data_IF_516396139770
#
_entry.id   IF_516396139770
#
_cell.length_a   1.000
_cell.length_b   1.000
_cell.length_c   1.000
_cell.angle_alpha   90.00
_cell.angle_beta   90.00
_cell.angle_gamma   90.00
#
_symmetry.space_group_name_H-M   'P 1'
#
loop_
_entity.id
_entity.type
_entity.pdbx_description
1 polymer ?
#
# COMPACT_ATOMS: atom_id res chain seq x y z
N UNK A 1 8.32 35.09 -45.24
CA UNK A 1 7.70 36.65 -44.67
C UNK A 1 6.80 36.92 -44.97
N UNK A 2 6.20 37.69 -43.84
CA UNK A 2 4.99 38.46 -44.21
C UNK A 2 4.11 37.00 -44.03
N UNK A 3 3.05 36.83 -42.78
CA UNK A 3 2.13 37.39 -42.26
C UNK A 3 0.48 37.09 -43.02
N UNK A 4 -0.57 36.39 -42.02
CA UNK A 4 -1.73 37.05 -42.81
C UNK A 4 -2.69 37.18 -40.75
N UNK A 5 -2.85 38.48 -40.40
CA UNK A 5 -3.12 38.24 -39.02
C UNK A 5 -4.76 38.10 -39.06
N UNK A 6 -5.19 37.31 -38.03
CA UNK A 6 -6.84 37.07 -37.66
C UNK A 6 -6.98 37.78 -36.82
N UNK A 7 -8.03 38.08 -36.56
CA UNK A 7 -8.69 39.32 -35.02
C UNK A 7 -9.46 38.47 -34.37
N UNK A 8 -8.63 38.83 -32.93
CA UNK A 8 -9.67 38.47 -31.51
C UNK A 8 -10.69 38.79 -31.48
N UNK A 9 -12.17 38.61 -31.73
CA UNK A 9 -13.50 38.95 -30.87
C UNK A 9 -13.51 39.32 -29.60
N UNK A 10 -13.34 40.64 -28.54
CA UNK A 10 -14.12 40.13 -27.60
C UNK A 10 -15.92 39.56 -27.15
N UNK A 11 -16.12 38.68 -26.41
CA UNK A 11 -17.06 38.46 -26.53
C UNK A 11 -17.82 39.18 -24.89
N UNK A 12 -18.77 40.25 -25.20
CA UNK A 12 -19.17 41.01 -23.88
C UNK A 12 -19.62 40.07 -22.53
N UNK A 13 -19.64 40.93 -21.49
CA UNK A 13 -20.28 40.37 -19.97
C UNK A 13 -21.41 40.95 -20.65
N UNK A 14 -23.14 39.81 -20.47
CA UNK A 14 -23.80 40.12 -20.60
C UNK A 14 -24.71 40.66 -18.90
N UNK A 15 -25.51 41.50 -19.02
CA UNK A 15 -26.00 42.27 -17.60
C UNK A 15 -27.26 41.62 -17.29
N UNK A 16 -26.80 41.44 -16.02
CA UNK A 16 -28.07 40.87 -14.52
C UNK A 16 -29.34 41.06 -14.84
N UNK A 17 -29.98 42.03 -15.74
CA UNK A 17 -31.50 42.40 -15.61
C UNK A 17 -32.25 42.18 -17.02
N UNK A 18 -32.44 40.92 -16.47
CA UNK A 18 -33.24 40.07 -17.49
C UNK A 18 -33.86 38.40 -16.43
N UNK A 19 -34.09 38.38 -14.89
CA UNK A 19 -35.15 37.42 -14.48
C UNK A 19 -36.97 38.28 -14.14
N UNK A 20 -37.80 37.17 -14.82
CA UNK A 20 -39.29 37.79 -14.74
C UNK A 20 -39.67 38.19 -12.82
N UNK A 21 -40.19 38.94 -12.69
CA UNK A 21 -40.75 39.63 -11.30
C UNK A 21 -41.59 38.29 -10.85
N UNK A 22 -40.77 37.98 -10.01
CA UNK A 22 -41.83 37.15 -8.91
C UNK A 22 -42.46 38.00 -7.72
N UNK A 23 -44.14 37.99 -7.59
CA UNK A 23 -44.76 38.96 -6.89
C UNK A 23 -44.15 38.25 -5.46
N UNK A 24 -43.55 38.32 -4.64
CA UNK A 24 -43.05 38.09 -3.29
C UNK A 24 -41.87 37.96 -3.05
N UNK A 25 -41.14 39.39 -2.25
CA UNK A 25 -40.22 39.55 -2.43
C UNK A 25 -39.41 38.61 -0.89
N UNK A 26 -37.85 38.94 -1.38
CA UNK A 26 -36.73 37.70 -0.41
C UNK A 26 -36.85 38.67 0.84
N UNK A 27 -36.97 40.18 0.57
CA UNK A 27 -36.87 41.63 1.90
C UNK A 27 -38.33 40.94 3.11
N UNK A 28 -38.85 39.94 2.64
CA UNK A 28 -39.80 40.13 4.29
C UNK A 28 -39.68 38.27 4.50
N UNK A 29 -38.59 37.78 4.68
CA UNK A 29 -38.25 37.03 5.84
C UNK A 29 -37.56 37.76 7.21
N UNK A 30 -38.30 38.57 7.75
CA UNK A 30 -38.13 38.91 9.22
C UNK A 30 -37.05 37.86 10.17
N UNK A 31 -35.91 39.03 10.73
CA UNK A 31 -34.93 38.07 11.04
C UNK A 31 -34.99 37.28 12.69
N UNK A 32 -36.51 36.57 12.59
CA UNK A 32 -37.16 35.29 13.27
C UNK A 32 -35.74 34.67 13.68
N UNK A 33 -35.06 34.93 14.85
CA UNK A 33 -34.10 33.98 14.84
C UNK A 33 -34.39 32.69 15.39
N UNK A 34 -33.98 31.66 14.50
CA UNK A 34 -33.97 30.18 14.50
C UNK A 34 -33.29 30.01 16.39
N UNK A 35 -34.00 29.29 17.16
CA UNK A 35 -33.18 28.86 18.44
C UNK A 35 -31.79 28.36 18.40
N UNK A 36 -30.81 29.21 17.79
CA UNK A 36 -29.82 28.50 17.99
C UNK A 36 -29.43 27.81 19.94
N UNK A 37 -29.35 26.52 20.05
CA UNK A 37 -29.36 25.69 21.24
C UNK A 37 -27.53 26.74 21.74
N UNK A 38 -28.29 27.12 23.11
CA UNK A 38 -26.98 28.04 23.71
C UNK A 38 -25.73 26.96 23.98
N UNK A 39 -25.80 25.79 23.56
CA UNK A 39 -24.53 24.87 23.86
C UNK A 39 -24.53 24.41 22.48
N UNK A 40 -24.95 24.97 20.96
CA UNK A 40 -24.79 24.63 19.77
C UNK A 40 -23.09 25.28 19.36
N UNK A 41 -22.08 24.22 19.24
CA UNK A 41 -20.90 24.90 18.83
C UNK A 41 -20.59 24.39 17.22
N UNK A 42 -20.10 25.32 15.90
CA UNK A 42 -20.23 25.18 15.12
C UNK A 42 -19.33 23.88 14.55
N UNK A 43 -19.21 22.79 13.50
CA UNK A 43 -18.46 21.80 13.30
C UNK A 43 -17.37 22.47 12.46
N UNK A 44 -16.19 22.00 13.29
CA UNK A 44 -14.83 22.60 12.86
C UNK A 44 -14.31 21.60 11.62
N UNK A 45 -13.51 22.22 10.88
CA UNK A 45 -12.88 21.54 9.64
C UNK A 45 -12.86 20.59 9.41
N UNK A 46 -12.30 19.57 10.68
CA UNK A 46 -12.16 17.85 11.07
C UNK A 46 -13.61 17.65 10.80
N UNK A 47 -14.25 18.12 12.15
CA UNK A 47 -15.75 17.66 12.03
C UNK A 47 -16.39 17.74 10.80
N UNK A 48 -16.31 18.55 10.07
CA UNK A 48 -16.93 18.08 8.36
C UNK A 48 -16.09 17.09 7.22
N UNK A 49 -15.08 16.87 7.51
CA UNK A 49 -14.31 16.02 7.01
C UNK A 49 -14.55 14.58 7.63
N UNK A 50 -14.93 14.25 9.13
CA UNK A 50 -15.60 13.43 9.28
C UNK A 50 -17.22 12.92 9.26
N UNK A 51 -18.07 13.82 8.86
CA UNK A 51 -19.22 13.76 8.38
C UNK A 51 -19.05 13.16 6.73
N UNK A 52 -17.98 13.86 5.82
CA UNK A 52 -17.45 13.27 4.71
C UNK A 52 -17.00 11.71 4.66
N UNK A 53 -16.26 11.23 5.73
CA UNK A 53 -15.96 10.13 5.32
C UNK A 53 -17.04 9.10 6.36
N UNK A 54 -17.95 9.91 7.45
CA UNK A 54 -19.45 9.04 7.90
C UNK A 54 -20.13 8.59 6.64
N UNK A 55 -20.46 9.94 5.15
CA UNK A 55 -21.27 9.28 4.39
C UNK A 55 -20.67 8.74 3.53
N UNK A 56 -19.21 8.58 3.29
CA UNK A 56 -18.96 7.48 2.42
C UNK A 56 -18.35 5.83 3.42
N UNK A 57 -19.22 5.62 4.52
CA UNK A 57 -19.07 4.22 5.71
C UNK A 57 -20.37 3.89 5.13
N UNK A 58 -21.37 4.87 5.31
CA UNK A 58 -22.76 4.56 4.74
C UNK A 58 -23.20 3.99 3.43
N UNK A 59 -22.35 4.87 2.03
CA UNK A 59 -22.73 4.70 0.98
C UNK A 59 -21.61 3.35 0.57
N UNK A 60 -20.90 2.63 1.40
CA UNK A 60 -19.99 1.54 1.29
C UNK A 60 -20.87 0.65 1.77
N UNK A 61 -21.31 0.58 3.11
CA UNK A 61 -22.72 -0.02 3.58
C UNK A 61 -23.64 -0.56 2.33
N UNK A 62 -24.03 0.67 1.97
CA UNK A 62 -25.23 0.24 1.15
C UNK A 62 -24.41 -0.43 -0.14
N UNK A 63 -23.29 -0.11 -0.88
CA UNK A 63 -23.00 -1.28 -2.02
C UNK A 63 -22.67 -2.69 -1.65
N UNK A 64 -22.55 -3.01 -0.41
CA UNK A 64 -22.70 -4.48 0.12
C UNK A 64 -23.28 -4.89 -0.13
N UNK A 65 -24.74 -3.81 0.34
CA UNK A 65 -25.89 -4.50 0.74
C UNK A 65 -26.46 -5.00 -1.50
N UNK A 66 -25.91 -3.76 -1.88
CA UNK A 66 -26.69 -3.80 -3.45
C UNK A 66 -26.10 -5.24 -3.92
N UNK A 67 -24.70 -5.63 -3.70
CA UNK A 67 -23.84 -6.43 -4.76
C UNK A 67 -24.19 -7.80 -3.96
N UNK A 68 -24.64 -7.69 -2.82
CA UNK A 68 -25.74 -8.98 -2.07
C UNK A 68 -26.70 -9.47 -2.76
N UNK A 69 -27.63 -8.52 -2.91
CA UNK A 69 -28.68 -8.42 -3.68
C UNK A 69 -28.71 -9.35 -5.07
N UNK A 70 -27.92 -8.37 -5.88
CA UNK A 70 -28.03 -8.74 -6.86
C UNK A 70 -27.97 -10.38 -7.47
N UNK A 71 -26.36 -10.58 -6.46
CA UNK A 71 -26.09 -11.70 -6.41
C UNK A 71 -26.83 -13.27 -5.75
N UNK A 72 -28.12 -12.53 -4.72
CA UNK A 72 -28.64 -13.91 -4.27
C UNK A 72 -29.83 -13.69 -5.21
N UNK A 73 -30.56 -12.46 -5.95
CA UNK A 73 -31.33 -12.76 -7.36
C UNK A 73 -31.06 -13.71 -8.33
N UNK A 74 -29.72 -13.33 -9.13
CA UNK A 74 -29.40 -14.21 -10.16
C UNK A 74 -28.74 -15.71 -9.83
N UNK A 75 -28.71 -16.01 -8.51
CA UNK A 75 -28.63 -17.18 -8.25
C UNK A 75 -30.24 -17.98 -8.35
N UNK A 76 -31.06 -17.05 -7.38
CA UNK A 76 -32.13 -17.99 -7.19
C UNK A 76 -32.56 -17.87 -8.43
N UNK A 77 -32.91 -17.36 -9.61
CA UNK A 77 -33.13 -17.43 -10.75
C UNK A 77 -32.22 -18.52 -11.70
N UNK A 78 -31.09 -18.12 -11.71
CA UNK A 78 -30.33 -19.96 -11.72
C UNK A 78 -30.48 -20.80 -11.27
N UNK A 79 -30.91 -21.29 -9.97
CA UNK A 79 -31.82 -22.34 -9.45
C UNK A 79 -32.53 -22.66 -9.77
N UNK A 80 -33.59 -21.45 -10.47
CA UNK A 80 -34.66 -21.83 -10.71
C UNK A 80 -34.84 -22.72 -11.75
N UNK A 81 -33.63 -22.57 -12.99
CA UNK A 81 -33.10 -22.96 -14.12
C UNK A 81 -32.59 -23.93 -14.15
N UNK A 82 -31.60 -24.48 -13.52
CA UNK A 82 -30.71 -26.22 -13.06
C UNK A 82 -29.57 -25.78 -12.69
N UNK A 83 -29.48 -26.54 -11.59
CA UNK A 83 -27.86 -26.42 -11.16
C UNK A 83 -26.68 -26.04 -11.55
N UNK A 84 -26.43 -26.40 -13.28
CA UNK A 84 -25.44 -26.39 -13.56
C UNK A 84 -25.17 -25.18 -14.37
N UNK A 85 -26.02 -23.73 -13.95
CA UNK A 85 -26.65 -22.42 -14.46
C UNK A 85 -25.85 -21.36 -13.30
N UNK A 86 -25.23 -22.31 -11.57
CA UNK A 86 -25.06 -21.49 -10.60
C UNK A 86 -23.46 -20.69 -11.12
N UNK A 87 -22.74 -21.91 -11.68
CA UNK A 87 -21.25 -21.48 -11.92
C UNK A 87 -21.37 -19.98 -12.94
N UNK A 88 -22.34 -20.33 -13.99
CA UNK A 88 -22.27 -19.53 -15.07
C UNK A 88 -22.81 -18.27 -14.47
N UNK A 89 -23.68 -17.81 -13.61
CA UNK A 89 -24.49 -17.21 -13.01
C UNK A 89 -23.25 -16.19 -12.38
N UNK A 90 -22.92 -17.16 -11.08
CA UNK A 90 -21.53 -16.27 -11.05
C UNK A 90 -20.23 -15.74 -11.35
N UNK A 91 -19.87 -16.29 -13.07
CA UNK A 91 -19.32 -15.82 -13.72
C UNK A 91 -19.81 -14.33 -14.54
N UNK A 92 -21.14 -14.12 -14.43
CA UNK A 92 -21.48 -13.34 -14.76
C UNK A 92 -21.88 -12.06 -14.76
N UNK A 93 -22.45 -12.19 -12.78
CA UNK A 93 -22.18 -11.05 -11.67
C UNK A 93 -20.75 -10.65 -11.99
N UNK A 94 -19.42 -11.43 -11.95
CA UNK A 94 -18.49 -10.98 -11.51
C UNK A 94 -18.04 -10.36 -12.66
N UNK A 95 -18.52 -10.51 -13.72
CA UNK A 95 -17.89 -9.63 -15.01
C UNK A 95 -18.72 -8.50 -15.33
N UNK A 96 -19.74 -8.48 -14.86
CA UNK A 96 -21.08 -7.47 -15.24
C UNK A 96 -20.52 -6.13 -14.10
N UNK A 97 -20.43 -6.58 -13.22
CA UNK A 97 -19.72 -5.76 -11.70
C UNK A 97 -18.56 -5.24 -12.15
N UNK A 98 -17.51 -5.85 -12.61
CA UNK A 98 -16.08 -5.35 -13.06
C UNK A 98 -16.40 -4.34 -13.97
N UNK A 99 -17.49 -4.47 -15.08
CA UNK A 99 -17.28 -3.52 -15.82
C UNK A 99 -18.28 -2.74 -15.66
N UNK A 100 -18.85 -2.25 -14.73
CA UNK A 100 -19.46 -1.21 -14.50
C UNK A 100 -19.33 -0.62 -13.25
N UNK A 101 -18.20 -0.70 -12.56
CA UNK A 101 -17.72 -0.29 -11.25
C UNK A 101 -15.75 0.13 -12.26
N UNK A 102 -15.54 -0.58 -13.30
CA UNK A 102 -14.35 -0.31 -14.07
C UNK A 102 -13.23 -0.70 -13.50
N UNK A 103 -13.54 -2.17 -12.57
CA UNK A 103 -12.19 -2.88 -11.63
C UNK A 103 -11.54 -3.88 -12.44
N UNK A 104 -10.88 -4.58 -12.08
CA UNK A 104 -10.36 -6.33 -12.79
C UNK A 104 -11.82 -7.08 -11.96
N UNK A 105 -11.86 -7.84 -13.15
CA UNK A 105 -12.53 -9.39 -12.63
C UNK A 105 -12.42 -9.85 -11.25
N UNK A 106 -10.83 -10.00 -10.69
CA UNK A 106 -10.50 -10.33 -9.53
C UNK A 106 -10.71 -9.49 -8.44
N UNK A 107 -11.18 -8.30 -8.74
CA UNK A 107 -11.65 -6.91 -7.93
C UNK A 107 -12.61 -6.82 -7.62
N UNK A 108 -13.81 -7.50 -8.43
CA UNK A 108 -15.00 -7.32 -8.44
C UNK A 108 -15.19 -8.88 -7.66
N UNK A 109 -14.89 -10.01 -7.96
CA UNK A 109 -14.39 -11.39 -7.31
C UNK A 109 -14.51 -10.72 -6.07
N UNK A 110 -13.13 -9.84 -5.11
CA UNK A 110 -13.25 -9.86 -3.87
C UNK A 110 -14.48 -8.93 -3.04
N UNK A 111 -14.83 -7.99 -4.26
CA UNK A 111 -16.02 -7.11 -3.73
C UNK A 111 -17.29 -8.59 -3.77
N UNK A 112 -17.92 -9.28 -3.99
CA UNK A 112 -18.75 -10.31 -4.10
C UNK A 112 -18.45 -10.89 -3.30
N UNK A 113 -16.96 -11.67 -2.72
CA UNK A 113 -17.29 -12.25 -1.63
C UNK A 113 -16.78 -11.61 0.00
N UNK A 114 -16.67 -10.74 -0.34
CA UNK A 114 -16.71 -9.41 1.11
C UNK A 114 -17.79 -8.91 1.09
N UNK A 115 -18.85 -8.39 0.41
CA UNK A 115 -20.72 -8.65 0.38
C UNK A 115 -21.14 -9.71 1.16
N UNK A 116 -21.05 -10.77 0.07
CA UNK A 116 -21.31 -11.97 1.02
C UNK A 116 -20.94 -12.16 2.92
N UNK A 117 -19.70 -11.87 2.96
CA UNK A 117 -19.36 -12.19 4.28
C UNK A 117 -19.92 -11.27 5.44
N UNK A 118 -20.36 -10.20 5.19
CA UNK A 118 -20.42 -9.01 5.84
C UNK A 118 -22.58 -9.12 5.84
N UNK A 119 -22.99 -9.89 4.63
CA UNK A 119 -24.25 -10.24 4.72
C UNK A 119 -24.29 -11.31 5.97
N UNK A 120 -23.53 -12.25 5.85
CA UNK A 120 -24.17 -14.31 6.16
C UNK A 120 -23.35 -14.24 7.20
N UNK A 121 -22.11 -13.24 7.77
CA UNK A 121 -21.50 -13.89 8.74
C UNK A 121 -20.91 -12.82 9.47
N UNK A 122 -20.92 -11.31 9.11
CA UNK A 122 -20.66 -10.21 10.25
C UNK A 122 -21.60 -9.16 9.73
N UNK A 123 -22.97 -9.39 9.76
CA UNK A 123 -24.08 -8.89 9.67
C UNK A 123 -24.06 -7.14 10.80
N UNK A 124 -23.65 -7.74 11.92
CA UNK A 124 -23.06 -6.65 12.99
C UNK A 124 -21.88 -5.43 12.18
N UNK A 125 -20.91 -5.92 11.52
CA UNK A 125 -20.12 -5.04 11.12
C UNK A 125 -20.74 -4.14 10.04
N UNK A 126 -21.35 -5.00 9.14
CA UNK A 126 -22.15 -4.38 8.18
C UNK A 126 -23.19 -3.23 8.50
N UNK A 127 -23.64 -3.49 9.78
CA UNK A 127 -24.54 -2.40 10.31
C UNK A 127 -23.62 -1.19 10.92
N UNK A 128 -22.62 -1.60 11.92
CA UNK A 128 -21.78 -0.64 12.06
C UNK A 128 -21.15 -0.21 10.88
N UNK A 129 -20.67 -0.40 10.12
CA UNK A 129 -20.63 0.39 9.05
C UNK A 129 -21.66 1.47 8.23
N UNK A 130 -22.57 1.04 8.43
CA UNK A 130 -23.79 1.58 7.73
C UNK A 130 -24.59 2.27 8.86
N UNK A 131 -23.87 2.51 10.34
CA UNK A 131 -24.22 3.55 10.99
C UNK A 131 -22.75 4.48 11.11
N UNK A 132 -21.89 4.40 10.13
CA UNK A 132 -20.50 5.42 10.40
C UNK A 132 -19.37 4.81 11.90
N UNK A 133 -19.84 4.17 12.74
CA UNK A 133 -18.92 3.56 13.89
C UNK A 133 -17.54 2.72 13.54
N UNK A 134 -17.91 2.51 12.00
CA UNK A 134 -16.43 1.35 11.39
C UNK A 134 -16.11 2.43 10.02
N UNK A 135 -15.38 2.47 9.55
CA UNK A 135 -14.79 2.22 7.57
C UNK A 135 -14.66 1.00 7.36
N UNK A 136 -15.30 1.56 5.90
CA UNK A 136 -14.87 0.08 5.22
C UNK A 136 -13.37 -0.50 5.44
N UNK A 137 -12.32 0.16 5.82
CA UNK A 137 -10.73 -0.53 5.84
C UNK A 137 -11.06 -1.38 6.83
N UNK A 138 -11.84 -1.50 7.96
CA UNK A 138 -11.70 -1.66 9.48
C UNK A 138 -12.59 -3.61 9.01
N UNK A 139 -13.58 -3.24 8.01
CA UNK A 139 -14.61 -4.17 7.52
C UNK A 139 -13.74 -4.88 6.81
N UNK A 140 -13.32 -4.55 5.67
CA UNK A 140 -11.88 -5.26 4.87
C UNK A 140 -11.26 -6.20 5.61
N UNK A 141 -9.95 -5.58 6.46
CA UNK A 141 -9.18 -6.05 7.30
C UNK A 141 -10.00 -6.90 8.62
N UNK A 142 -11.04 -6.64 9.11
CA UNK A 142 -11.90 -8.00 10.01
C UNK A 142 -12.16 -9.28 9.02
N UNK A 143 -12.83 -9.05 7.61
CA UNK A 143 -13.08 -10.47 6.83
C UNK A 143 -11.50 -11.13 6.88
N UNK A 144 -10.68 -10.04 5.98
CA UNK A 144 -9.33 -10.66 5.85
C UNK A 144 -8.68 -11.77 7.22
N UNK A 145 -8.88 -11.20 8.76
CA UNK A 145 -8.56 -12.02 9.14
C UNK A 145 -9.46 -13.15 10.38
N UNK A 146 -10.59 -12.85 9.75
CA UNK A 146 -11.87 -14.08 10.18
C UNK A 146 -12.39 -15.02 9.56
N UNK A 147 -12.45 -14.93 8.21
CA UNK A 147 -13.01 -15.75 7.08
C UNK A 147 -12.02 -17.22 7.38
N UNK A 148 -10.72 -16.92 7.34
CA UNK A 148 -9.67 -18.34 7.32
C UNK A 148 -9.88 -19.41 8.69
N UNK A 149 -10.51 -18.54 10.02
CA UNK A 149 -10.91 -19.46 11.08
C UNK A 149 -11.79 -20.20 11.13
N UNK A 150 -12.43 -21.44 11.42
CA UNK A 150 -13.08 -22.28 12.01
C UNK A 150 -13.94 -21.47 12.92
N UNK A 151 -15.16 -21.94 12.34
CA UNK A 151 -16.54 -21.63 12.83
C UNK A 151 -16.50 -21.19 14.55
N UNK A 152 -16.40 -21.88 15.25
CA UNK A 152 -16.27 -21.87 17.04
C UNK A 152 -14.95 -20.69 16.95
N UNK A 153 -13.87 -20.50 16.84
CA UNK A 153 -12.81 -19.16 16.62
C UNK A 153 -13.30 -18.44 16.20
N UNK A 154 -14.32 -18.08 15.07
CA UNK A 154 -14.49 -16.79 14.59
C UNK A 154 -15.18 -16.25 15.64
N UNK A 155 -16.40 -17.09 16.18
CA UNK A 155 -17.67 -16.82 16.74
C UNK A 155 -17.42 -16.44 17.91
N UNK A 156 -15.69 -17.07 18.85
CA UNK A 156 -15.16 -16.28 19.93
C UNK A 156 -14.48 -14.99 20.04
N UNK A 157 -13.83 -14.61 18.74
CA UNK A 157 -13.03 -13.70 18.04
C UNK A 157 -13.88 -12.74 17.90
N UNK A 158 -15.37 -12.72 17.30
CA UNK A 158 -15.97 -11.30 16.18
C UNK A 158 -16.10 -10.42 17.18
N UNK A 159 -17.17 -10.79 18.42
CA UNK A 159 -17.22 -9.63 18.99
C UNK A 159 -16.63 -8.39 19.85
N UNK A 160 -15.41 -9.36 19.73
CA UNK A 160 -14.17 -8.68 20.71
C UNK A 160 -13.43 -7.74 19.37
N UNK A 161 -13.27 -8.26 18.17
CA UNK A 161 -13.04 -7.57 17.02
C UNK A 161 -13.89 -6.26 16.18
N UNK A 162 -15.20 -6.78 16.62
CA UNK A 162 -16.30 -5.52 16.23
C UNK A 162 -15.79 -4.38 17.20
N UNK A 163 -15.78 -4.57 18.74
CA UNK A 163 -15.55 -3.82 19.48
C UNK A 163 -14.12 -3.10 19.13
N UNK A 164 -13.14 -3.66 18.80
CA UNK A 164 -11.86 -2.75 18.79
C UNK A 164 -11.87 -1.68 17.18
N UNK A 165 -12.48 -2.42 16.47
CA UNK A 165 -13.30 -1.97 15.06
C UNK A 165 -13.75 -0.94 15.61
N UNK A 166 -14.65 -0.44 16.37
CA UNK A 166 -15.49 1.39 16.72
C UNK A 166 -14.55 1.75 17.07
N UNK A 167 -13.31 1.33 18.11
CA UNK A 167 -12.77 2.28 18.57
C UNK A 167 -10.90 1.88 18.63
N UNK A 168 -10.27 1.58 17.90
CA UNK A 168 -8.55 1.77 17.58
C UNK A 168 -8.81 2.31 15.79
N UNK A 169 -7.73 2.84 15.57
CA UNK A 169 -7.14 2.76 13.95
C UNK A 169 -6.64 1.73 13.64
N UNK A 170 -6.96 1.57 12.27
CA UNK A 170 -7.02 0.23 11.08
C UNK A 170 -5.66 -0.33 11.72
N UNK A 171 -4.26 0.58 11.90
CA UNK A 171 -3.21 -0.11 12.59
C UNK A 171 -3.25 -1.29 13.68
N UNK A 172 -3.80 -0.68 14.67
CA UNK A 172 -3.61 -1.19 15.87
C UNK A 172 -4.81 -2.15 16.09
N UNK A 173 -6.10 -1.66 15.22
CA UNK A 173 -7.33 -2.44 14.89
C UNK A 173 -6.43 -4.05 14.49
N UNK A 174 -5.70 -4.12 13.53
CA UNK A 174 -5.15 -4.99 12.92
C UNK A 174 -4.47 -5.96 13.79
N UNK A 175 -3.45 -5.44 14.53
CA UNK A 175 -2.81 -5.99 15.76
C UNK A 175 -3.24 -6.66 16.72
N UNK A 176 -4.43 -6.00 17.81
CA UNK A 176 -5.03 -6.56 18.64
C UNK A 176 -5.84 -7.80 18.03
N UNK A 177 -6.30 -7.88 16.62
CA UNK A 177 -7.33 -9.07 16.52
C UNK A 177 -6.30 -9.50 16.52
N UNK A 178 -5.24 -9.78 15.45
CA UNK A 178 -4.01 -10.58 15.63
C UNK A 178 -3.61 -11.46 16.57
N UNK A 179 -3.89 -10.81 17.80
CA UNK A 179 -3.42 -11.62 19.05
C UNK A 179 -4.73 -12.06 19.65
N UNK A 180 -5.73 -11.68 19.57
CA UNK A 180 -7.31 -12.41 19.78
C UNK A 180 -7.47 -13.63 18.99
N UNK A 181 -7.10 -13.48 18.04
CA UNK A 181 -7.17 -14.43 16.95
C UNK A 181 -5.53 -15.77 17.53
N UNK A 182 -4.02 -15.62 17.79
CA UNK A 182 -3.66 -16.56 18.34
C UNK A 182 -3.94 -16.75 20.19
N UNK A 183 -4.99 -16.33 20.74
CA UNK A 183 -5.59 -16.22 21.70
C UNK A 183 -6.19 -17.40 22.06
N UNK A 184 -7.54 -17.40 20.95
CA UNK A 184 -8.17 -18.59 20.84
C UNK A 184 -8.27 -19.42 19.70
N UNK A 185 -7.39 -19.98 18.89
CA UNK A 185 -6.81 -21.05 17.69
C UNK A 185 -6.56 -22.19 18.55
N UNK A 186 -6.84 -23.25 18.02
CA UNK A 186 -6.65 -24.46 18.63
C UNK A 186 -5.50 -25.41 18.35
N UNK A 187 -5.62 -24.53 17.28
CA UNK A 187 -3.73 -25.14 17.02
C UNK A 187 -2.41 -24.82 17.26
N UNK A 188 -1.83 -24.98 17.65
CA UNK A 188 -0.51 -24.55 18.37
C UNK A 188 0.55 -23.84 17.47
N UNK A 189 0.78 -22.69 17.84
CA UNK A 189 2.20 -22.19 17.16
C UNK A 189 3.25 -23.24 16.32
N UNK A 190 3.72 -24.51 17.28
CA UNK A 190 4.45 -24.73 17.09
C UNK A 190 3.70 -26.29 15.50
N UNK A 191 2.54 -26.69 15.93
CA UNK A 191 1.81 -27.34 14.99
C UNK A 191 1.62 -26.90 13.27
N UNK A 192 1.54 -25.70 13.33
CA UNK A 192 1.20 -24.39 12.29
C UNK A 192 2.71 -24.25 11.43
N UNK A 193 3.96 -24.15 12.47
CA UNK A 193 4.79 -24.12 12.31
C UNK A 193 5.57 -25.37 11.35
N UNK A 194 5.08 -26.63 11.75
CA UNK A 194 5.41 -27.57 11.34
C UNK A 194 5.13 -28.17 9.80
N UNK A 195 3.69 -27.65 9.85
CA UNK A 195 2.44 -27.89 8.33
C UNK A 195 3.17 -27.03 7.54
N UNK A 196 3.94 -25.52 7.70
CA UNK A 196 4.20 -25.17 6.96
C UNK A 196 5.92 -25.01 6.68
N UNK A 197 6.60 -25.98 7.54
CA UNK A 197 7.93 -26.54 7.25
C UNK A 197 7.79 -27.24 5.80
N UNK A 198 6.77 -27.97 5.89
CA UNK A 198 6.32 -28.99 4.66
C UNK A 198 6.35 -28.43 3.49
N UNK A 199 5.90 -27.19 3.39
CA UNK A 199 5.90 -25.84 2.19
C UNK A 199 6.94 -25.32 1.97
N UNK A 200 7.91 -25.98 2.91
CA UNK A 200 9.80 -25.06 1.86
C UNK A 200 9.63 -25.13 0.80
N UNK A 201 10.32 -24.54 -0.03
CA UNK A 201 10.49 -24.59 -1.30
C UNK A 201 11.40 -23.45 -1.67
N UNK A 202 12.59 -24.21 -2.90
CA UNK A 202 12.97 -22.78 -3.42
C UNK A 202 12.58 -23.67 -5.18
N UNK A 203 12.33 -22.58 -5.83
CA UNK A 203 11.42 -22.41 -7.22
C UNK A 203 11.97 -21.14 -8.22
N UNK A 204 12.50 -21.53 -9.25
CA UNK A 204 12.79 -20.22 -10.46
C UNK A 204 11.81 -19.91 -10.91
N UNK A 205 10.88 -18.73 -11.17
CA UNK A 205 10.40 -17.95 -11.81
C UNK A 205 11.04 -17.39 -12.68
N UNK A 206 10.54 -17.84 -14.05
CA UNK A 206 11.15 -16.76 -15.54
C UNK A 206 10.18 -14.98 -15.17
N UNK A 207 11.03 -14.63 -15.49
CA UNK A 207 10.43 -12.99 -15.73
C UNK A 207 11.32 -12.76 -16.91
N UNK A 208 11.40 -11.42 -17.25
CA UNK A 208 11.27 -10.75 -18.66
C UNK A 208 13.49 -10.34 -18.65
N UNK A 209 13.80 -9.80 -19.83
CA UNK A 209 15.10 -9.29 -20.33
C UNK A 209 15.55 -10.84 -20.14
N UNK A 210 15.69 -12.00 -20.10
CA UNK A 210 16.20 -13.43 -19.69
C UNK A 210 16.87 -13.45 -18.45
N UNK A 211 16.27 -12.74 -17.48
CA UNK A 211 16.07 -12.81 -15.58
C UNK A 211 15.21 -13.68 -15.63
N UNK A 212 15.73 -14.33 -13.95
CA UNK A 212 14.35 -15.18 -13.41
C UNK A 212 14.83 -14.95 -12.01
N UNK A 213 13.39 -14.89 -11.15
CA UNK A 213 13.11 -14.95 -9.96
C UNK A 213 13.19 -15.90 -8.91
N UNK A 214 14.44 -16.39 -8.50
CA UNK A 214 14.96 -17.91 -7.57
C UNK A 214 13.85 -17.18 -6.20
N UNK A 215 12.85 -17.92 -6.25
CA UNK A 215 12.38 -17.72 -5.16
C UNK A 215 12.48 -19.08 -3.75
N UNK A 216 12.77 -18.43 -2.47
CA UNK A 216 12.56 -19.29 -1.67
C UNK A 216 11.88 -19.10 -0.63
N UNK A 217 10.83 -20.31 -0.10
CA UNK A 217 9.94 -20.01 1.28
C UNK A 217 10.68 -20.66 1.88
N UNK A 218 11.02 -20.07 3.00
CA UNK A 218 12.30 -20.50 3.97
C UNK A 218 11.80 -20.41 5.93
N UNK A 219 11.93 -20.98 6.64
CA UNK A 219 11.54 -20.20 8.01
C UNK A 219 11.95 -19.05 7.63
N UNK A 220 10.95 -18.37 8.68
CA UNK A 220 11.54 -16.91 8.60
C UNK A 220 12.47 -15.97 9.21
N UNK A 221 13.02 -16.87 10.12
CA UNK A 221 14.27 -16.68 11.19
C UNK A 221 15.43 -16.90 9.87
N UNK A 222 15.61 -17.89 9.37
CA UNK A 222 16.78 -18.45 8.30
C UNK A 222 16.54 -17.39 6.99
N UNK A 223 15.63 -16.49 6.28
CA UNK A 223 15.32 -16.13 5.40
C UNK A 223 15.75 -14.82 6.17
N UNK A 224 15.41 -14.29 6.69
CA UNK A 224 16.28 -12.76 7.52
C UNK A 224 17.57 -12.71 7.67
N UNK A 225 18.22 -14.42 8.37
CA UNK A 225 19.64 -14.54 8.72
C UNK A 225 20.40 -14.32 7.22
N UNK A 226 19.54 -15.15 6.06
CA UNK A 226 20.64 -15.64 4.75
C UNK A 226 20.66 -14.01 4.39
N UNK A 227 19.15 -13.09 4.32
CA UNK A 227 19.26 -11.66 3.61
C UNK A 227 20.36 -10.70 4.49
N UNK A 228 20.46 -10.90 5.78
CA UNK A 228 21.56 -10.15 6.55
C UNK A 228 22.71 -10.18 6.31
N UNK A 229 23.25 -11.71 5.96
CA UNK A 229 24.02 -12.03 5.74
C UNK A 229 24.70 -11.69 3.99
N UNK A 230 23.89 -11.50 3.05
CA UNK A 230 24.10 -11.44 2.01
C UNK A 230 24.28 -9.83 1.95
N UNK A 231 23.63 -8.64 3.16
CA UNK A 231 23.55 -7.42 3.27
C UNK A 231 25.21 -7.19 3.89
N UNK A 232 25.58 -8.00 4.66
CA UNK A 232 26.99 -7.52 4.98
C UNK A 232 27.80 -7.91 4.18
N UNK A 233 27.68 -9.04 3.73
CA UNK A 233 28.75 -9.63 2.55
C UNK A 233 29.08 -8.64 1.39
N UNK A 234 27.86 -7.69 0.83
CA UNK A 234 27.89 -6.81 -0.20
C UNK A 234 28.13 -5.69 0.24
N UNK A 235 28.08 -5.06 1.10
CA UNK A 235 28.39 -4.22 2.21
C UNK A 235 30.15 -4.22 1.84
N UNK A 236 30.62 -5.26 2.69
CA UNK A 236 32.03 -5.15 2.72
C UNK A 236 32.69 -5.69 0.99
N UNK A 237 32.28 -5.99 0.07
CA UNK A 237 32.31 -6.08 -1.37
C UNK A 237 32.20 -4.76 -1.94
N UNK A 238 31.39 -3.69 -1.90
CA UNK A 238 31.51 -2.55 -2.08
C UNK A 238 32.13 -1.09 -1.28
N UNK A 239 32.92 -1.95 -0.66
CA UNK A 239 33.67 -1.46 0.21
C UNK A 239 35.35 -1.29 -0.21
N UNK A 240 35.58 -2.14 -1.48
CA UNK A 240 36.48 -1.93 -1.76
C UNK A 240 36.92 -0.96 -2.84
N UNK A 241 37.77 -0.34 -2.87
CA UNK A 241 38.17 1.32 -3.97
C UNK A 241 37.54 0.57 -5.40
N UNK A 242 36.82 1.40 -6.39
CA UNK A 242 36.19 1.47 -7.63
C UNK A 242 35.16 0.16 -7.56
N UNK A 243 34.26 -0.51 -6.37
CA UNK A 243 33.48 -0.60 -6.81
C UNK A 243 31.94 -0.01 -7.05
N UNK A 244 31.63 -0.12 -8.20
CA UNK A 244 30.48 0.92 -8.94
C UNK A 244 29.08 0.30 -8.41
N UNK A 245 28.98 -1.21 -7.97
CA UNK A 245 27.47 -1.80 -7.62
C UNK A 245 26.67 -1.17 -6.34
N UNK A 246 25.46 -1.21 -6.63
CA UNK A 246 24.41 -0.82 -5.45
C UNK A 246 24.90 -1.48 -4.96
N UNK A 247 24.11 -1.66 -3.25
CA UNK A 247 24.17 -2.80 -2.38
C UNK A 247 22.86 -3.80 -2.96
N UNK A 248 21.83 -3.45 -3.56
CA UNK A 248 20.86 -4.51 -4.20
C UNK A 248 21.86 -5.06 -4.86
N UNK A 249 22.67 -4.79 -6.53
CA UNK A 249 22.88 -5.85 -7.36
C UNK A 249 24.14 -6.62 -6.37
N UNK A 250 25.18 -5.44 -5.38
CA UNK A 250 26.63 -6.53 -4.82
C UNK A 250 25.64 -7.74 -4.04
N UNK A 251 24.19 -7.67 -3.30
CA UNK A 251 23.59 -8.74 -2.63
C UNK A 251 23.28 -9.91 -3.62
N UNK A 252 22.77 -9.38 -4.90
CA UNK A 252 22.50 -10.28 -5.92
C UNK A 252 23.61 -11.29 -6.12
N UNK A 253 24.62 -10.52 -6.51
CA UNK A 253 26.06 -11.07 -7.37
C UNK A 253 26.33 -12.02 -5.73
N UNK A 254 26.17 -11.33 -4.59
CA UNK A 254 27.10 -12.27 -3.60
C UNK A 254 26.01 -13.48 -3.23
N UNK A 255 24.56 -12.99 -3.70
CA UNK A 255 23.52 -14.27 -3.64
C UNK A 255 24.14 -15.90 -4.88
N UNK A 256 24.20 -15.07 -6.25
CA UNK A 256 24.68 -15.60 -6.82
C UNK A 256 25.94 -17.07 -5.82
N UNK A 257 27.38 -15.94 -6.08
CA UNK A 257 28.95 -16.67 -5.55
C UNK A 257 28.36 -17.36 -4.61
N UNK A 258 27.84 -16.79 -3.34
CA UNK A 258 27.48 -17.89 -2.03
C UNK A 258 26.49 -19.26 -2.38
N UNK A 259 25.57 -19.50 -3.91
CA UNK A 259 24.95 -20.46 -4.40
C UNK A 259 25.47 -21.47 -4.81
N UNK A 260 26.62 -20.66 -6.15
CA UNK A 260 27.41 -21.52 -7.03
C UNK A 260 28.24 -21.76 -6.54
N UNK A 261 29.64 -21.07 -5.97
CA UNK A 261 30.79 -20.77 -5.70
C UNK A 261 31.19 -21.26 -4.17
N UNK A 262 29.78 -20.91 -3.40
CA UNK A 262 29.74 -21.43 -1.74
C UNK A 262 30.23 -20.61 -1.06
N UNK A 263 32.48 -20.30 -1.43
CA UNK A 263 32.89 -19.42 -0.49
C UNK A 263 33.86 -18.68 -1.83
N UNK A 264 33.77 -17.50 -2.25
CA UNK A 264 33.90 -16.91 -3.58
C UNK A 264 35.33 -16.38 -3.10
N UNK A 265 36.65 -16.50 -3.13
CA UNK A 265 37.69 -16.59 -3.17
C UNK A 265 38.14 -14.51 -3.64
N UNK A 266 37.26 -14.00 -4.46
CA UNK A 266 37.33 -13.10 -5.27
C UNK A 266 37.29 -12.16 -4.00
N UNK A 267 36.50 -12.06 -3.69
CA UNK A 267 35.64 -11.67 -2.35
C UNK A 267 37.25 -10.27 -1.19
N UNK A 268 37.34 -9.67 -0.89
CA UNK A 268 38.10 -9.01 -0.07
C UNK A 268 38.04 -9.96 1.43
N UNK A 269 38.98 -10.12 1.95
CA UNK A 269 39.27 -10.82 3.08
C UNK A 269 38.69 -10.46 4.36
N UNK A 270 37.92 -9.00 4.42
CA UNK A 270 37.03 -8.54 5.65
C UNK A 270 35.73 -8.80 4.69
N UNK A 271 35.49 -9.45 3.83
CA UNK A 271 33.86 -9.94 3.32
C UNK A 271 34.48 -11.68 2.99
N UNK A 272 35.13 -12.18 3.85
CA UNK A 272 35.24 -13.54 3.80
C UNK A 272 35.12 -14.23 5.77
N UNK A 273 34.08 -15.18 5.98
CA UNK A 273 33.74 -15.73 7.27
C UNK A 273 32.79 -15.01 7.73
N UNK A 274 32.17 -13.50 7.02
CA UNK A 274 30.68 -13.37 7.78
C UNK A 274 30.09 -14.15 7.77
N UNK A 275 29.12 -14.36 9.25
CA UNK A 275 28.04 -15.13 9.36
C UNK A 275 26.85 -14.22 9.82
N UNK A 276 25.67 -14.74 9.38
CA UNK A 276 24.12 -13.93 9.95
C UNK A 276 24.14 -14.09 11.23
N UNK A 277 23.68 -13.13 12.20
CA UNK A 277 23.11 -13.18 12.96
C UNK A 277 21.75 -12.58 13.35
N UNK A 278 20.89 -12.78 14.16
CA UNK A 278 19.58 -12.98 14.20
C UNK A 278 19.29 -13.01 15.89
N UNK A 279 18.86 -11.62 16.12
CA UNK A 279 18.23 -10.97 17.67
C UNK A 279 17.18 -11.93 18.10
N UNK A 280 16.90 -13.33 18.35
CA UNK A 280 16.09 -13.46 19.38
C UNK A 280 15.67 -13.40 20.89
N UNK A 281 14.31 -12.50 21.14
CA UNK A 281 14.08 -12.60 22.97
C UNK A 281 13.71 -13.24 22.83
N UNK A 282 13.65 -14.18 24.11
CA UNK A 282 13.40 -15.32 24.89
C UNK A 282 12.82 -15.37 26.29
N UNK A 283 11.44 -15.23 26.36
CA UNK A 283 11.25 -15.30 27.79
C UNK A 283 12.00 -16.30 28.83
N UNK A 284 12.47 -15.45 30.04
CA UNK A 284 14.00 -16.51 30.76
C UNK A 284 13.23 -17.75 31.39
N UNK A 285 11.77 -17.90 31.90
CA UNK A 285 11.51 -19.26 32.68
C UNK A 285 11.34 -19.95 31.28
N UNK A 286 10.89 -19.60 29.93
CA UNK A 286 11.08 -20.77 28.82
C UNK A 286 12.73 -21.27 28.25
N UNK A 287 13.47 -21.16 29.08
CA UNK A 287 14.92 -21.27 28.77
C UNK A 287 15.54 -23.05 30.18
N UNK A 288 14.12 -23.30 31.09
CA UNK A 288 14.44 -23.64 31.56
C UNK A 288 13.85 -25.38 30.90
N UNK A 289 14.42 -26.23 31.09
CA UNK A 289 14.28 -27.70 31.14
C UNK A 289 13.42 -28.38 32.01
N UNK A 290 12.11 -27.73 32.16
CA UNK A 290 10.93 -27.58 33.05
C UNK A 290 9.91 -28.65 32.39
N UNK A 291 9.44 -29.60 32.79
CA UNK A 291 8.30 -30.54 31.98
C UNK A 291 6.84 -29.20 31.86
N UNK A 292 5.87 -29.74 31.20
CA UNK A 292 5.08 -28.84 30.68
C UNK A 292 3.72 -28.46 31.34
N UNK A 293 3.54 -28.52 32.49
CA UNK A 293 2.35 -27.48 33.23
C UNK A 293 1.98 -26.60 32.17
N UNK A 294 0.60 -26.81 31.63
CA UNK A 294 0.08 -26.21 30.64
C UNK A 294 -0.07 -24.36 30.99
N UNK A 295 0.86 -23.57 31.65
CA UNK A 295 1.22 -22.26 32.15
C UNK A 295 2.08 -21.41 31.26
N UNK A 296 3.10 -22.27 30.39
CA UNK A 296 4.19 -21.38 30.02
C UNK A 296 4.05 -22.26 28.35
N UNK A 297 3.21 -21.32 27.32
CA UNK A 297 3.13 -21.74 26.15
C UNK A 297 4.55 -20.42 25.88
N UNK A 298 5.24 -20.79 25.75
CA UNK A 298 6.60 -20.26 25.56
C UNK A 298 6.65 -19.94 23.45
N UNK A 299 6.29 -18.46 23.78
CA UNK A 299 6.56 -17.91 22.00
C UNK A 299 7.65 -16.89 22.82
N UNK A 300 9.03 -17.10 21.49
CA UNK A 300 9.79 -16.07 21.75
C UNK A 300 9.81 -15.32 20.33
N UNK A 301 10.26 -14.11 20.56
CA UNK A 301 10.04 -12.92 19.17
C UNK A 301 11.33 -12.57 18.95
N UNK A 302 11.14 -12.57 17.34
CA UNK A 302 12.92 -12.33 16.84
C UNK A 302 12.19 -10.87 16.13
N UNK A 303 13.14 -9.70 16.07
CA UNK A 303 13.04 -8.67 15.28
C UNK A 303 12.94 -8.72 14.12
N UNK A 304 12.01 -7.70 13.77
CA UNK A 304 11.63 -7.76 12.24
C UNK A 304 10.42 -9.17 12.04
N UNK A 305 10.35 -10.01 12.34
CA UNK A 305 9.81 -11.08 11.92
C UNK A 305 8.78 -11.70 12.98
N UNK A 306 8.65 -11.63 14.00
CA UNK A 306 7.61 -11.38 14.69
C UNK A 306 7.68 -12.87 15.55
N UNK A 307 6.61 -13.47 16.04
CA UNK A 307 6.69 -14.67 17.16
C UNK A 307 7.19 -15.90 16.40
N UNK A 308 7.77 -16.54 17.13
CA UNK A 308 8.32 -17.86 16.77
C UNK A 308 8.68 -19.05 17.78
N UNK A 309 8.16 -20.56 17.59
CA UNK A 309 8.31 -21.50 18.90
C UNK A 309 9.44 -21.13 19.85
N UNK A 310 9.31 -21.79 20.95
CA UNK A 310 10.34 -21.91 21.70
C UNK A 310 11.39 -22.73 21.58
N UNK A 311 11.14 -23.69 20.82
CA UNK A 311 12.23 -24.79 20.76
C UNK A 311 13.15 -24.46 19.32
N UNK A 312 12.78 -23.95 18.37
CA UNK A 312 13.27 -23.13 17.57
C UNK A 312 14.64 -22.23 17.98
N UNK A 313 13.86 -21.25 18.94
CA UNK A 313 14.59 -19.97 19.78
C UNK A 313 15.70 -20.89 20.72
N UNK A 314 15.68 -21.66 21.15
CA UNK A 314 16.31 -22.35 22.16
C UNK A 314 17.59 -22.74 21.10
N UNK A 315 17.10 -23.39 20.31
CA UNK A 315 18.48 -23.96 18.99
C UNK A 315 19.02 -22.46 18.25
N UNK A 316 18.60 -21.56 18.14
CA UNK A 316 19.01 -20.45 17.00
C UNK A 316 20.01 -19.74 18.47
N UNK A 317 19.65 -19.37 20.09
CA UNK A 317 20.49 -18.98 20.91
C UNK A 317 21.98 -20.10 21.31
N UNK A 318 21.69 -21.18 20.92
CA UNK A 318 22.94 -21.75 21.25
C UNK A 318 24.17 -21.91 20.08
N UNK A 319 23.92 -21.08 19.24
CA UNK A 319 24.66 -21.05 17.62
C UNK A 319 25.75 -20.41 17.61
N UNK A 320 26.18 -19.41 18.25
CA UNK A 320 27.17 -18.70 17.53
C UNK A 320 27.38 -17.60 17.95
N UNK A 321 28.69 -16.60 17.76
CA UNK A 321 29.47 -15.26 17.99
C UNK A 321 28.97 -14.46 16.72
N UNK A 322 28.74 -13.13 17.19
CA UNK A 322 28.54 -12.04 16.05
C UNK A 322 27.79 -10.64 16.59
N UNK A 323 27.62 -9.77 17.22
CA UNK A 323 26.85 -8.88 17.63
C UNK A 323 27.60 -7.19 17.63
N UNK A 324 27.28 -5.97 17.16
CA UNK A 324 27.45 -4.96 17.28
C UNK A 324 26.92 -3.30 16.75
N UNK A 325 26.64 -2.53 17.15
CA UNK A 325 25.90 -0.89 16.68
C UNK A 325 27.41 -0.34 16.29
N UNK A 326 26.83 1.14 15.43
CA UNK A 326 27.96 1.89 14.67
C UNK A 326 27.11 2.97 14.70
N UNK A 327 27.11 4.68 14.66
CA UNK A 327 26.30 5.86 14.58
C UNK A 327 27.15 6.62 13.19
N UNK A 328 26.42 8.08 12.74
CA UNK A 328 27.26 8.33 11.60
C UNK A 328 27.68 9.57 11.51
N UNK A 329 28.29 10.33 10.74
CA UNK A 329 29.21 11.65 10.82
C UNK A 329 28.47 12.84 10.50
N UNK A 330 28.97 13.97 11.39
CA UNK A 330 28.33 15.23 12.00
C UNK A 330 27.99 16.34 10.50
N UNK A 331 28.93 16.03 9.65
CA UNK A 331 29.11 17.72 8.51
C UNK A 331 28.63 17.65 7.42
N UNK A 332 28.22 17.07 6.52
CA UNK A 332 28.10 17.24 4.88
C UNK A 332 27.19 16.09 4.26
N UNK A 333 26.18 15.45 4.52
CA UNK A 333 25.23 14.60 4.09
C UNK A 333 24.68 15.14 2.51
N UNK A 334 24.96 14.82 1.49
CA UNK A 334 23.83 14.38 0.09
C UNK A 334 24.33 15.01 -0.81
N UNK A 335 23.55 14.98 -2.20
CA UNK A 335 24.24 15.20 -3.58
C UNK A 335 22.78 15.38 -4.37
N UNK A 336 23.30 15.90 -5.72
CA UNK A 336 22.27 16.18 -6.78
C UNK A 336 22.86 16.78 -8.30
N UNK A 337 22.96 17.02 -9.62
CA UNK A 337 21.22 16.40 -10.66
C UNK A 337 22.44 15.91 -11.95
N UNK A 338 21.64 16.13 -13.37
CA UNK A 338 22.13 16.12 -14.77
C UNK A 338 20.92 16.61 -15.29
N UNK A 339 21.30 16.32 -17.16
CA UNK A 339 20.38 17.19 -17.89
C UNK A 339 20.33 15.95 -19.75
N UNK A 340 20.01 16.69 -21.01
CA UNK A 340 19.45 15.83 -22.07
C UNK A 340 20.14 15.09 -22.83
N UNK A 341 21.60 14.35 -22.50
CA UNK A 341 22.41 13.62 -22.67
C UNK A 341 21.71 12.29 -22.74
N UNK A 342 21.05 11.92 -22.01
CA UNK A 342 20.43 10.74 -21.14
C UNK A 342 18.84 10.96 -21.37
N UNK A 343 18.47 9.51 -21.63
CA UNK A 343 16.82 9.44 -21.55
C UNK A 343 16.14 9.16 -20.48
N UNK A 344 17.35 7.68 -19.81
CA UNK A 344 17.00 7.50 -18.75
C UNK A 344 17.94 8.31 -17.61
N UNK A 345 16.99 8.48 -16.38
CA UNK A 345 18.01 9.61 -15.05
C UNK A 345 18.63 8.47 -14.18
N UNK A 346 19.97 9.09 -14.01
CA UNK A 346 20.99 8.80 -13.13
C UNK A 346 20.23 8.82 -11.73
N UNK A 347 20.78 7.44 -10.85
CA UNK A 347 20.62 7.37 -9.37
C UNK A 347 20.15 8.76 -8.49
N UNK A 348 21.46 9.71 -8.76
CA UNK A 348 21.19 10.67 -7.50
C UNK A 348 19.86 11.59 -8.05
N UNK A 349 19.39 12.00 -9.15
CA UNK A 349 18.38 12.20 -10.21
C UNK A 349 17.09 11.69 -9.85
N UNK A 350 17.57 9.83 -9.49
CA UNK A 350 15.77 9.33 -9.38
C UNK A 350 15.82 9.53 -7.86
N UNK A 351 16.65 9.20 -7.07
CA UNK A 351 16.05 9.32 -5.92
C UNK A 351 16.01 11.03 -4.99
N UNK A 352 16.29 11.46 -5.77
CA UNK A 352 16.12 13.09 -5.59
C UNK A 352 14.33 13.17 -6.27
N UNK A 353 14.01 12.87 -7.60
CA UNK A 353 12.97 13.09 -7.91
C UNK A 353 11.62 12.15 -7.12
N UNK A 354 11.87 10.67 -6.49
CA UNK A 354 11.40 9.97 -6.01
C UNK A 354 11.23 10.37 -4.12
N UNK A 355 12.18 11.42 -3.36
CA UNK A 355 12.39 11.44 -2.44
C UNK A 355 11.66 12.89 -2.75
N UNK A 356 11.43 14.08 -3.49
CA UNK A 356 10.77 14.84 -3.33
C UNK A 356 9.26 14.68 -3.70
N UNK A 357 8.96 13.63 -4.53
CA UNK A 357 7.58 13.26 -4.40
C UNK A 357 6.79 12.56 -3.20
N UNK A 358 7.51 11.88 -2.86
CA UNK A 358 7.98 10.48 -1.80
C UNK A 358 6.72 9.19 -1.98
N UNK A 359 5.71 9.76 -3.37
CA UNK A 359 4.69 9.01 -3.72
C UNK A 359 4.64 8.86 -5.43
N UNK A 360 3.69 8.18 -5.82
CA UNK A 360 2.84 8.85 -7.01
C UNK A 360 2.51 10.02 -7.37
N UNK A 361 2.86 10.67 -8.32
CA UNK A 361 2.62 12.07 -8.64
C UNK A 361 1.17 12.05 -9.39
N UNK A 362 0.38 10.88 -9.78
CA UNK A 362 -0.75 10.63 -9.99
C UNK A 362 -2.06 11.15 -9.15
N UNK A 363 -3.16 11.56 -8.95
CA UNK A 363 -4.14 12.62 -8.11
C UNK A 363 -4.82 11.17 -7.46
N UNK A 364 -4.40 11.47 -6.02
CA UNK A 364 -4.41 10.58 -4.62
C UNK A 364 -3.88 8.87 -4.60
N UNK A 365 -2.64 9.26 -5.82
CA UNK A 365 -2.12 7.89 -5.89
C UNK A 365 -1.14 7.14 -4.47
N UNK A 366 -1.42 6.50 -3.71
CA UNK A 366 -0.80 5.91 -2.50
C UNK A 366 0.29 5.03 -2.67
N UNK A 367 0.82 4.83 -3.92
CA UNK A 367 2.26 3.73 -4.03
C UNK A 367 3.33 4.96 -3.64
N UNK A 368 4.26 4.14 -2.98
CA UNK A 368 5.25 4.54 -2.83
C UNK A 368 6.02 5.21 -4.01
N UNK A 369 7.09 6.07 -4.14
CA UNK A 369 7.82 6.29 -5.46
C UNK A 369 9.00 5.61 -6.01
N UNK A 370 9.33 4.94 -4.83
CA UNK A 370 10.37 3.82 -5.26
C UNK A 370 9.92 3.07 -6.17
N UNK A 371 8.60 2.38 -5.92
CA UNK A 371 7.95 1.47 -6.95
C UNK A 371 7.19 2.49 -7.93
N UNK A 372 7.63 3.09 -8.26
CA UNK A 372 6.60 4.01 -9.36
C UNK A 372 8.35 4.05 -10.64
N UNK A 373 7.54 4.47 -11.52
CA UNK A 373 8.52 4.45 -12.57
C UNK A 373 8.52 5.99 -12.88
N UNK A 374 9.70 6.76 -13.51
CA UNK A 374 10.25 7.90 -13.08
C UNK A 374 9.78 8.56 -15.27
N UNK A 375 8.63 9.12 -15.39
CA UNK A 375 7.98 9.56 -16.12
C UNK A 375 8.23 11.15 -17.04
N UNK A 376 8.98 11.76 -18.13
CA UNK A 376 9.11 12.67 -18.66
C UNK A 376 7.46 12.88 -18.94
N UNK A 377 7.26 14.26 -18.29
CA UNK A 377 6.14 14.89 -18.62
C UNK A 377 5.41 15.30 -19.72
N UNK A 378 6.63 16.02 -20.31
CA UNK A 378 6.47 15.84 -21.65
C UNK A 378 7.36 15.20 -22.15
N UNK A 379 6.78 13.93 -23.11
CA UNK A 379 7.71 13.06 -23.58
C UNK A 379 8.46 13.38 -24.25
N UNK A 380 10.11 12.58 -24.55
CA UNK A 380 11.19 12.77 -24.81
C UNK A 380 11.25 13.10 -26.64
N UNK A 381 10.26 11.80 -27.13
CA UNK A 381 9.90 11.79 -28.55
C UNK A 381 9.08 13.40 -28.99
N UNK A 382 8.60 13.99 -27.81
CA UNK A 382 8.04 15.40 -27.87
C UNK A 382 8.66 16.61 -27.93
N UNK A 383 10.58 16.32 -28.07
CA UNK A 383 11.28 17.43 -26.91
C UNK A 383 11.36 17.14 -25.58
N UNK A 384 11.05 16.52 -24.91
CA UNK A 384 11.08 16.83 -23.23
C UNK A 384 12.38 16.28 -22.77
N UNK A 385 13.18 16.97 -21.66
CA UNK A 385 14.32 16.82 -21.37
C UNK A 385 14.47 15.86 -19.51
N UNK A 386 15.52 15.02 -19.79
CA UNK A 386 15.69 14.09 -18.53
C UNK A 386 15.57 15.72 -17.22
N UNK A 387 14.89 16.00 -16.55
CA UNK A 387 15.57 17.27 -15.81
C UNK A 387 14.32 17.08 -14.81
N UNK A 388 14.56 17.15 -13.41
CA UNK A 388 13.89 17.48 -12.48
C UNK A 388 12.51 18.36 -12.50
N UNK A 389 12.38 19.09 -13.14
CA UNK A 389 11.79 19.73 -13.67
C UNK A 389 10.60 19.50 -14.54
N UNK A 390 11.02 17.96 -14.90
CA UNK A 390 9.89 17.31 -16.21
C UNK A 390 9.88 15.51 -16.09
N UNK A 391 10.30 15.42 -14.93
CA UNK A 391 9.97 14.25 -14.27
C UNK A 391 9.20 14.04 -12.98
N UNK A 392 8.71 13.14 -13.36
CA UNK A 392 7.75 12.61 -12.02
C UNK A 392 7.47 11.24 -11.88
N UNK A 393 7.84 10.50 -10.46
CA UNK A 393 7.33 9.07 -10.15
C UNK A 393 5.87 8.35 -10.70
N UNK A 394 5.63 7.49 -11.21
CA UNK A 394 3.93 7.26 -11.86
C UNK A 394 4.24 5.82 -11.86
N UNK A 395 3.51 5.03 -11.08
CA UNK A 395 3.26 4.14 -10.84
C UNK A 395 2.84 3.67 -12.30
N UNK A 396 3.15 2.21 -12.63
CA UNK A 396 2.63 1.89 -13.98
C UNK A 396 1.82 1.91 -14.79
N UNK A 397 -0.12 1.51 -13.54
CA UNK A 397 -1.01 1.65 -14.14
C UNK A 397 -1.20 3.29 -14.36
N UNK A 398 -0.69 4.35 -13.67
CA UNK A 398 -0.91 6.01 -13.67
C UNK A 398 0.01 6.13 -14.97
N UNK A 399 0.75 5.50 -15.41
CA UNK A 399 1.75 6.28 -16.34
C UNK A 399 1.29 5.50 -17.97
N UNK A 400 0.65 4.07 -17.46
CA UNK A 400 -0.02 3.61 -18.36
C UNK A 400 -1.32 4.84 -18.81
N UNK A 401 -2.05 4.82 -18.31
CA UNK A 401 -2.99 5.91 -18.09
C UNK A 401 -2.68 7.20 -18.68
N UNK A 402 -1.65 7.90 -18.33
CA UNK A 402 -1.33 8.66 -18.94
C UNK A 402 -0.75 8.87 -20.39
N UNK A 403 -0.23 7.90 -20.70
CA UNK A 403 0.05 7.60 -22.53
C UNK A 403 -1.07 7.12 -23.07
N UNK A 404 -2.15 6.26 -22.79
CA UNK A 404 -3.00 5.60 -23.34
C UNK A 404 -4.22 5.69 -22.70
N UNK A 405 -4.79 6.58 -21.77
CA UNK A 405 -6.19 6.66 -20.96
C UNK A 405 -6.67 8.20 -21.54
N UNK A 406 -6.34 8.28 -22.25
CA UNK A 406 -6.73 9.96 -22.89
C UNK A 406 -6.09 10.93 -21.48
N UNK A 407 -5.63 10.96 -20.78
CA UNK A 407 -5.24 11.47 -20.16
C UNK A 407 -4.24 13.15 -20.25
N UNK A 408 -4.11 14.10 -20.08
CA UNK A 408 -3.09 14.85 -20.18
C UNK A 408 -2.66 15.76 -18.79
N UNK A 409 -1.17 15.69 -19.05
CA UNK A 409 -0.12 16.08 -17.97
C UNK A 409 0.61 16.95 -18.01
N UNK A 410 0.98 17.91 -17.11
CA UNK A 410 1.82 19.04 -17.45
C UNK A 410 2.46 19.41 -16.07
N UNK A 411 3.56 19.72 -16.56
CA UNK A 411 4.65 20.12 -14.94
C UNK A 411 4.21 22.01 -14.82
N UNK A 412 3.94 22.01 -13.55
CA UNK A 412 3.63 23.60 -12.89
C UNK A 412 5.11 24.07 -12.64
N UNK A 413 5.43 24.91 -13.38
CA UNK A 413 7.09 25.77 -13.55
C UNK A 413 6.83 27.05 -12.53
N UNK A 414 5.97 27.50 -11.76
CA UNK A 414 5.64 28.74 -11.02
C UNK A 414 4.98 28.30 -9.72
N UNK A 415 5.95 28.71 -8.66
CA UNK A 415 5.38 28.37 -7.46
C UNK A 415 6.61 27.88 -6.35
N UNK A 416 6.69 28.07 -4.95
CA UNK A 416 7.95 27.68 -4.42
C UNK A 416 8.35 25.99 -4.29
N UNK A 417 7.85 25.30 -4.78
CA UNK A 417 8.37 23.74 -5.31
C UNK A 417 8.23 23.73 -6.47
N UNK A 418 9.38 23.11 -7.16
CA UNK A 418 9.27 23.30 -8.82
C UNK A 418 8.95 21.56 -8.01
N UNK A 419 8.61 21.00 -9.35
CA UNK A 419 7.70 19.99 -9.62
C UNK A 419 6.26 19.54 -9.61
N UNK A 420 5.63 20.74 -9.27
CA UNK A 420 4.37 19.97 -9.56
C UNK A 420 3.49 19.60 -10.71
N UNK A 421 2.63 18.63 -10.65
CA UNK A 421 2.03 18.49 -11.77
C UNK A 421 0.64 19.06 -11.92
N UNK A 422 -0.05 19.15 -13.16
CA UNK A 422 -1.13 19.05 -13.64
C UNK A 422 -1.80 18.19 -14.09
N UNK A 423 -2.65 17.57 -14.27
CA UNK A 423 -3.59 16.41 -14.57
C UNK A 423 -4.69 16.67 -15.32
N UNK A 424 -5.00 16.83 -16.66
CA UNK A 424 -6.26 16.98 -17.45
C UNK A 424 -7.06 15.69 -17.26
N UNK A 425 -8.27 15.60 -17.10
CA UNK A 425 -8.51 13.96 -17.60
C UNK A 425 -9.27 14.05 -18.75
N UNK A 426 -10.02 13.12 -19.75
CA UNK A 426 -10.38 13.21 -20.93
C UNK A 426 -11.87 13.87 -21.48
N UNK A 427 -12.49 13.88 -20.00
CA UNK A 427 -13.31 14.74 -19.60
C UNK A 427 -13.46 16.58 -19.15
N UNK A 428 -12.44 17.07 -19.71
CA UNK A 428 -11.47 18.32 -19.08
C UNK A 428 -11.54 18.53 -17.29
N UNK A 429 -11.98 17.85 -16.79
CA UNK A 429 -11.17 18.17 -15.66
C UNK A 429 -10.39 17.78 -15.37
N UNK A 430 -9.53 19.13 -13.92
CA UNK A 430 -8.17 19.54 -13.69
C UNK A 430 -7.91 19.12 -12.44
N UNK A 431 -6.20 18.78 -12.26
CA UNK A 431 -6.57 18.07 -10.38
C UNK A 431 -4.42 18.66 -10.80
N UNK A 432 -4.23 19.04 -9.63
CA UNK A 432 -3.02 19.90 -9.09
C UNK A 432 -2.37 18.51 -8.45
N UNK A 433 -1.72 18.23 -8.27
CA UNK A 433 -0.28 17.23 -7.53
C UNK A 433 0.77 17.68 -7.12
N UNK A 434 1.29 18.10 -6.00
CA UNK A 434 1.98 18.90 -5.03
C UNK A 434 3.09 17.71 -4.96
N UNK A 435 4.15 17.94 -4.75
CA UNK A 435 5.28 16.81 -4.36
C UNK A 435 5.58 16.90 -2.98
N UNK A 436 5.21 15.57 -1.74
CA UNK A 436 4.95 15.77 -0.44
C UNK A 436 6.24 16.51 0.30
N UNK A 437 7.33 16.64 -0.29
CA UNK A 437 8.15 17.47 -0.23
C UNK A 437 9.15 18.44 -0.91
N UNK A 438 9.14 19.39 -0.41
CA UNK A 438 9.97 21.14 -1.09
C UNK A 438 11.66 20.57 -1.14
N UNK A 439 11.78 21.36 -2.11
CA UNK A 439 13.42 21.18 -2.41
C UNK A 439 13.66 23.06 -2.23
N UNK A 440 14.85 22.86 -1.41
CA UNK A 440 15.72 24.08 -0.45
C UNK A 440 16.28 24.84 -1.65
N UNK A 441 15.69 26.18 -2.30
CA UNK A 441 16.16 26.98 -3.34
C UNK A 441 17.19 27.83 -2.90
N UNK A 442 18.61 27.33 -3.58
CA UNK A 442 19.72 28.20 -2.96
C UNK A 442 19.53 29.35 -4.16
N UNK A 443 19.12 30.09 -3.55
CA UNK A 443 19.65 31.56 -4.44
C UNK A 443 21.32 31.82 -3.91
N UNK A 444 22.07 31.92 -5.12
CA UNK A 444 23.37 32.88 -4.90
C UNK A 444 23.43 34.09 -4.03
#
# INVERSE_FOLDING_TARGET
MSEVAGSVGAMKVVDGSSFPDVPGGWDAVEDDAFPCDPGWVPPDAVDLICDADAMVAVFAAERYRRIAAYRREALADAAGRGRGLIDVAERAIRLELAAALRVTEHAAGMLIAEAQALETRYPAALAALGAARVTERHVHVLVELLDPLAATERDAVFPRALVLAEAEPVGTFRRRVRALIDQVRVESLPERHERALDERRVFVEPADDGMAWLNAYLPAVEAHAIHGRLTAIAKAVTAADGDERTLEQARADVFGDLLIDGTCTAHPDAARGIRATVVVTVPALALLDAPTDALNSGVAVVDGVGPIPIDRARELCGGGDGWMRILTHPDTGAVVSVGRERYRPPPALQQLARWRAARCMAPGCGMPADRCDLDHTLAWEHGGHTALTNLAPLCRGHHTVKHHGGWQVRQLSEGTSSGSLEWISPYGRRYVVAPERTLPVFTR
#
